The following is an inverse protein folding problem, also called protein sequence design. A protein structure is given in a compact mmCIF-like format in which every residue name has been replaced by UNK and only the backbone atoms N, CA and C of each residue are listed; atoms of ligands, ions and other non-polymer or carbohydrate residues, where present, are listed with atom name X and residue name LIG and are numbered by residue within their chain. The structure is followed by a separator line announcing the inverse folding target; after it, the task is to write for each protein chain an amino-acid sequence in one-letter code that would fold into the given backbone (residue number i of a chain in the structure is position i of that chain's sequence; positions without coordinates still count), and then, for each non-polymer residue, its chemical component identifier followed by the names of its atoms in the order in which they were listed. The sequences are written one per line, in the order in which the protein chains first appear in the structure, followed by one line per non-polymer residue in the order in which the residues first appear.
data_IF_555700181764
#
_entry.id   IF_555700181764
#
_cell.length_a   1.000
_cell.length_b   1.000
_cell.length_c   1.000
_cell.angle_alpha   90.00
_cell.angle_beta   90.00
_cell.angle_gamma   90.00
#
_symmetry.space_group_name_H-M   'P 1'
#
loop_
_entity.id
_entity.type
_entity.pdbx_description
1 polymer ?
#
# COMPACT_ATOMS: atom_id res chain seq x y z
N UNK A 1 0.23 23.99 -17.74
CA UNK A 1 -0.97 23.93 -18.65
C UNK A 1 -0.82 22.09 -19.01
N UNK A 2 -1.40 20.92 -17.69
CA UNK A 2 -1.49 19.65 -17.81
C UNK A 2 -2.88 19.03 -18.63
N UNK A 3 -2.24 18.42 -19.70
CA UNK A 3 -3.65 18.23 -20.67
C UNK A 3 -4.69 16.90 -19.85
N UNK A 4 -5.89 17.68 -19.30
CA UNK A 4 -6.60 16.53 -18.82
C UNK A 4 -7.17 15.90 -19.53
N UNK A 5 -6.46 14.74 -20.28
CA UNK A 5 -6.92 13.67 -21.25
C UNK A 5 -7.78 12.75 -20.15
N UNK A 6 -8.94 12.30 -20.26
CA UNK A 6 -9.24 11.36 -19.68
C UNK A 6 -8.62 9.82 -19.96
N UNK A 7 -8.31 9.12 -18.86
CA UNK A 7 -7.63 7.74 -19.20
C UNK A 7 -8.58 7.05 -20.45
N UNK A 8 -7.13 6.53 -21.33
CA UNK A 8 -7.59 5.95 -22.54
C UNK A 8 -8.49 3.98 -22.36
N UNK A 9 -8.34 3.68 -21.40
CA UNK A 9 -9.15 2.32 -20.63
C UNK A 9 -9.99 3.01 -20.88
N UNK A 10 -11.42 1.90 -21.45
CA UNK A 10 -12.62 1.83 -21.30
C UNK A 10 -12.98 1.38 -20.30
N UNK A 11 -12.75 0.49 -19.31
CA UNK A 11 -13.33 0.38 -17.87
C UNK A 11 -12.87 1.29 -17.05
N UNK A 12 -12.13 1.86 -17.11
CA UNK A 12 -12.15 3.42 -15.77
C UNK A 12 -12.67 4.33 -16.67
N UNK A 13 -13.36 4.24 -17.70
CA UNK A 13 -13.90 5.27 -18.44
C UNK A 13 -15.40 5.33 -17.57
N UNK A 14 -15.43 3.90 -18.03
CA UNK A 14 -17.12 3.92 -16.94
C UNK A 14 -16.98 4.17 -15.67
N UNK A 15 -16.13 3.75 -14.92
CA UNK A 15 -16.05 4.03 -13.10
C UNK A 15 -15.86 5.68 -13.32
N UNK A 16 -15.31 6.48 -14.35
CA UNK A 16 -15.43 8.04 -13.92
C UNK A 16 -17.10 8.77 -14.04
N UNK A 17 -17.20 7.82 -15.29
CA UNK A 17 -18.58 8.26 -16.15
C UNK A 17 -19.63 8.02 -14.73
N UNK A 18 -19.56 6.73 -14.50
CA UNK A 18 -20.69 6.11 -12.84
C UNK A 18 -20.41 7.42 -11.65
N UNK A 19 -18.97 7.65 -11.37
CA UNK A 19 -18.58 8.65 -10.60
C UNK A 19 -18.30 10.55 -10.58
N UNK A 20 -19.49 10.61 -11.70
CA UNK A 20 -19.66 12.05 -11.51
C UNK A 20 -19.99 13.02 -10.96
N UNK A 21 -20.37 12.21 -9.60
CA UNK A 21 -20.75 13.22 -8.56
C UNK A 21 -20.11 13.67 -7.44
N UNK A 22 -18.83 12.77 -7.53
CA UNK A 22 -17.75 13.20 -6.92
C UNK A 22 -16.58 14.00 -7.64
N UNK A 23 -16.34 15.35 -6.42
CA UNK A 23 -15.69 16.72 -6.82
C UNK A 23 -14.02 15.59 -7.60
N UNK A 24 -13.69 15.84 -9.00
CA UNK A 24 -12.29 15.77 -9.70
C UNK A 24 -11.57 16.63 -8.81
N UNK A 25 -11.51 17.32 -8.06
CA UNK A 25 -10.82 18.43 -7.47
C UNK A 25 -11.04 18.54 -5.61
N UNK A 26 -10.02 18.64 -4.91
CA UNK A 26 -9.86 18.77 -3.87
C UNK A 26 -11.12 19.66 -3.74
N UNK A 27 -11.24 19.99 -2.08
CA UNK A 27 -11.66 21.33 -1.60
C UNK A 27 -10.52 22.56 -1.61
N UNK A 28 -10.50 23.99 -1.58
CA UNK A 28 -9.42 24.46 -1.00
C UNK A 28 -8.82 24.23 0.14
N UNK A 29 -9.27 23.96 1.18
CA UNK A 29 -8.79 24.53 2.37
C UNK A 29 -7.91 22.48 2.22
N UNK A 30 -8.28 20.93 1.61
CA UNK A 30 -7.74 20.39 1.56
C UNK A 30 -6.70 20.93 0.09
N UNK A 31 -7.15 21.10 -0.63
CA UNK A 31 -5.99 21.79 -1.41
C UNK A 31 -4.83 22.30 -0.88
N UNK A 32 -4.94 22.95 -0.16
CA UNK A 32 -3.61 24.16 1.43
C UNK A 32 -2.66 22.64 1.96
N UNK A 33 -3.62 21.72 2.59
CA UNK A 33 -3.02 20.62 2.80
C UNK A 33 -1.87 19.47 1.87
N UNK A 34 -2.33 19.97 0.60
CA UNK A 34 -1.46 19.26 -0.26
C UNK A 34 -2.04 17.64 -0.94
N UNK A 35 -3.77 17.69 -0.49
CA UNK A 35 -4.37 16.64 -0.76
C UNK A 35 -4.37 16.92 -2.56
N UNK A 36 -4.40 15.83 -3.40
CA UNK A 36 -4.93 16.05 -4.93
C UNK A 36 -6.24 15.97 -5.57
N UNK A 37 -6.91 15.08 -4.46
CA UNK A 37 -8.58 15.09 -5.08
C UNK A 37 -7.89 13.24 -6.22
N UNK A 38 -8.56 13.56 -7.59
CA UNK A 38 -8.70 12.60 -8.21
C UNK A 38 -7.52 12.78 -9.20
N UNK A 39 -6.32 11.94 -9.72
CA UNK A 39 -5.13 12.45 -10.07
C UNK A 39 -4.66 10.75 -10.95
N UNK A 40 -3.68 11.57 -11.70
CA UNK A 40 -3.53 9.74 -12.22
C UNK A 40 -1.63 9.59 -11.74
N UNK A 41 -1.12 8.58 -12.00
CA UNK A 41 0.13 8.54 -11.78
C UNK A 41 0.68 7.69 -13.07
N UNK A 42 0.28 7.90 -14.14
CA UNK A 42 0.66 7.05 -15.52
C UNK A 42 -0.46 5.54 -15.98
N UNK A 43 -0.75 5.59 -15.00
CA UNK A 43 -1.46 3.99 -15.22
C UNK A 43 -2.78 3.87 -14.24
N UNK A 44 -3.42 4.08 -13.23
CA UNK A 44 -4.29 4.19 -12.57
C UNK A 44 -4.38 5.80 -11.42
N UNK A 45 -5.78 5.74 -12.04
CA UNK A 45 -6.38 6.79 -11.28
C UNK A 45 -6.84 6.57 -9.76
N UNK A 46 -6.06 7.79 -9.17
CA UNK A 46 -5.79 7.19 -7.52
C UNK A 46 -6.26 8.65 -6.92
N UNK A 47 -7.11 8.36 -5.65
CA UNK A 47 -8.37 9.27 -5.40
C UNK A 47 -7.35 9.61 -3.54
N UNK A 48 -6.86 11.01 -3.55
CA UNK A 48 -6.27 11.66 -2.63
C UNK A 48 -7.14 13.00 -1.94
N UNK A 49 -7.96 12.27 -0.96
CA UNK A 49 -8.84 13.04 0.30
C UNK A 49 -8.80 12.75 1.85
N UNK A 50 -8.95 13.57 2.47
CA UNK A 50 -9.00 13.75 4.08
C UNK A 50 -10.36 12.84 4.55
N UNK A 51 -10.23 11.78 4.95
CA UNK A 51 -11.45 10.66 5.30
C UNK A 51 -11.30 9.81 5.02
N UNK A 52 -10.58 9.64 3.55
CA UNK A 52 -10.39 8.09 2.95
C UNK A 52 -10.12 7.00 3.69
N UNK A 53 -10.20 5.92 3.72
CA UNK A 53 -9.58 4.94 4.00
C UNK A 53 -9.10 4.08 2.89
N UNK A 54 -8.03 4.06 3.10
CA UNK A 54 -6.97 3.50 1.78
C UNK A 54 -6.15 2.27 2.56
N UNK A 55 -6.10 1.49 1.55
CA UNK A 55 -5.13 0.38 1.54
C UNK A 55 -3.50 0.54 0.26
N UNK A 56 -2.51 0.15 0.55
CA UNK A 56 -1.34 0.69 0.23
C UNK A 56 -0.55 -0.72 0.34
N UNK A 57 -0.01 -0.76 -0.88
CA UNK A 57 1.35 -1.83 -0.88
C UNK A 57 2.39 -1.57 -1.08
N UNK A 58 3.31 -1.31 -0.86
CA UNK A 58 4.94 -0.99 -1.56
C UNK A 58 6.10 -1.99 -0.88
N UNK A 59 6.96 -2.02 -1.98
CA UNK A 59 8.00 -3.11 -2.03
C UNK A 59 9.47 -2.78 -2.16
N UNK A 60 10.02 -3.89 -1.51
CA UNK A 60 11.54 -3.33 -1.32
C UNK A 60 12.05 -3.45 -3.18
N UNK A 61 12.99 -2.84 -3.41
CA UNK A 61 13.35 -2.21 -5.04
C UNK A 61 14.01 -3.81 -5.92
N UNK A 62 14.35 -4.60 -5.20
CA UNK A 62 14.91 -5.91 -5.53
C UNK A 62 14.20 -7.35 -5.94
N UNK A 63 12.47 -6.44 -5.13
CA UNK A 63 11.37 -7.37 -5.15
C UNK A 63 10.67 -8.12 -6.56
N UNK A 64 11.63 -7.21 -7.81
CA UNK A 64 11.59 -7.72 -9.19
C UNK A 64 13.05 -7.22 -9.98
N UNK A 65 13.58 -8.67 -10.01
CA UNK A 65 14.48 -9.04 -10.29
C UNK A 65 14.58 -8.84 -11.66
N UNK A 66 15.68 -7.46 -12.09
CA UNK A 66 15.81 -7.24 -13.71
C UNK A 66 15.72 -8.36 -14.75
N UNK A 67 15.96 -9.55 -14.35
CA UNK A 67 15.78 -10.53 -15.19
C UNK A 67 14.36 -10.80 -15.77
N UNK A 68 13.63 -10.60 -15.01
CA UNK A 68 12.02 -10.53 -14.81
C UNK A 68 11.55 -9.59 -15.26
N UNK A 69 11.92 -8.72 -15.65
CA UNK A 69 11.45 -7.21 -16.28
C UNK A 69 10.17 -7.33 -17.53
N UNK A 70 10.32 -8.37 -18.34
CA UNK A 70 9.39 -9.23 -19.39
C UNK A 70 8.21 -9.31 -18.81
N UNK A 71 8.20 -10.43 -17.51
CA UNK A 71 7.15 -10.87 -16.96
C UNK A 71 6.60 -9.17 -16.05
N UNK A 72 6.98 -8.79 -15.53
CA UNK A 72 6.37 -7.06 -14.78
C UNK A 72 5.64 -6.21 -16.18
N UNK A 73 6.17 -6.20 -17.26
CA UNK A 73 5.66 -5.72 -18.70
C UNK A 73 4.53 -6.40 -18.99
N UNK A 74 4.42 -7.48 -19.41
CA UNK A 74 3.61 -8.55 -19.16
C UNK A 74 2.22 -8.02 -18.10
N UNK A 75 2.64 -8.13 -16.86
CA UNK A 75 1.81 -8.37 -15.63
C UNK A 75 0.93 -6.51 -16.00
N UNK A 76 1.86 -5.74 -16.27
CA UNK A 76 1.40 -4.29 -16.58
C UNK A 76 0.33 -4.07 -17.65
N UNK A 77 0.77 -4.81 -19.00
CA UNK A 77 -0.36 -4.91 -19.80
C UNK A 77 -1.44 -5.31 -19.40
N UNK A 78 -2.15 -6.39 -18.88
CA UNK A 78 -2.86 -6.69 -18.01
C UNK A 78 -4.57 -5.58 -18.02
N UNK A 79 -5.21 -5.70 -18.48
CA UNK A 79 -6.37 -4.61 -18.73
C UNK A 79 -7.34 -4.76 -17.89
N UNK A 80 -7.82 -5.84 -17.39
CA UNK A 80 -8.39 -5.64 -15.90
C UNK A 80 -7.88 -5.55 -14.83
N UNK A 81 -8.24 -4.84 -14.28
CA UNK A 81 -7.13 -3.80 -12.70
C UNK A 81 -7.25 -5.12 -11.70
N UNK A 82 -8.42 -5.65 -11.38
CA UNK A 82 -8.76 -6.67 -10.48
C UNK A 82 -7.81 -7.88 -10.71
N UNK A 83 -7.49 -8.53 -12.17
CA UNK A 83 -6.54 -9.49 -12.35
C UNK A 83 -5.38 -9.06 -12.19
N UNK A 84 -4.82 -7.97 -12.85
CA UNK A 84 -3.37 -7.33 -13.02
C UNK A 84 -3.39 -7.38 -11.54
N UNK A 85 -3.76 -6.97 -10.28
CA UNK A 85 -3.61 -6.93 -9.37
C UNK A 85 -3.34 -8.30 -8.31
N UNK A 86 -4.00 -9.03 -8.57
CA UNK A 86 -3.74 -10.24 -8.01
C UNK A 86 -2.42 -11.12 -8.46
N UNK A 87 -2.39 -11.05 -10.11
CA UNK A 87 -1.18 -11.58 -10.55
C UNK A 87 -0.25 -10.47 -9.60
N UNK A 88 -0.11 -9.43 -9.74
CA UNK A 88 1.08 -8.85 -9.02
C UNK A 88 1.40 -9.38 -7.24
N UNK A 89 0.30 -9.80 -7.01
CA UNK A 89 -0.34 -9.61 -5.01
C UNK A 89 0.62 -10.99 -5.05
N UNK A 90 0.16 -12.09 -5.75
CA UNK A 90 0.80 -13.60 -6.35
C UNK A 90 2.26 -13.29 -6.42
N UNK A 91 2.39 -12.70 -7.45
CA UNK A 91 3.75 -12.60 -7.65
C UNK A 91 4.90 -12.31 -6.87
N UNK A 92 4.71 -11.04 -5.95
CA UNK A 92 4.93 -10.77 -4.57
C UNK A 92 5.06 -11.84 -3.19
N UNK A 93 4.31 -12.75 -3.38
CA UNK A 93 3.91 -13.43 -2.34
C UNK A 93 5.11 -14.88 -2.92
N UNK A 94 6.05 -15.05 -3.89
CA UNK A 94 6.79 -15.69 -4.38
C UNK A 94 8.42 -15.48 -3.13
N UNK A 95 8.23 -14.38 -3.10
CA UNK A 95 9.15 -13.94 -2.05
C UNK A 95 10.45 -13.61 -2.82
N UNK A 96 10.60 -13.35 -3.94
CA UNK A 96 11.71 -12.63 -4.85
C UNK A 96 12.71 -11.64 -4.31
N UNK A 97 13.72 -11.61 -4.53
CA UNK A 97 14.69 -10.44 -4.01
C UNK A 97 15.37 -11.17 -2.98
N UNK A 98 16.14 -10.37 -1.97
CA UNK A 98 16.39 -10.68 -0.86
C UNK A 98 15.92 -10.92 0.07
N UNK A 99 14.71 -10.34 0.12
CA UNK A 99 13.05 -10.32 1.01
C UNK A 99 14.62 -9.83 2.45
N UNK A 100 14.64 -8.60 2.54
CA UNK A 100 15.50 -8.24 3.74
C UNK A 100 14.44 -7.38 5.08
N UNK A 101 12.87 -7.64 4.55
CA UNK A 101 12.18 -7.35 5.80
C UNK A 101 11.91 -9.02 6.27
N UNK A 102 12.84 -10.10 6.07
CA UNK A 102 12.79 -11.03 7.09
C UNK A 102 13.61 -11.06 8.41
N UNK A 103 14.44 -10.22 7.92
CA UNK A 103 15.45 -9.69 8.95
C UNK A 103 14.73 -8.80 10.18
N UNK A 104 14.83 -9.70 11.72
CA UNK A 104 13.42 -9.25 12.62
C UNK A 104 14.09 -7.42 12.71
N UNK A 105 14.78 -7.21 13.08
CA UNK A 105 15.06 -5.45 13.23
C UNK A 105 15.00 -4.47 12.09
N UNK A 106 15.24 -5.32 11.34
CA UNK A 106 14.11 -4.33 10.00
C UNK A 106 12.78 -4.63 9.84
N UNK A 107 12.39 -5.63 10.02
CA UNK A 107 11.05 -5.44 9.93
C UNK A 107 9.92 -4.75 11.22
N UNK A 108 10.66 -4.89 12.15
CA UNK A 108 10.62 -4.02 13.80
C UNK A 108 10.65 -3.08 13.14
N UNK A 109 11.44 -2.26 12.46
CA UNK A 109 11.54 -0.58 12.30
C UNK A 109 10.62 -0.30 10.95
N UNK A 110 10.31 -0.65 10.46
CA UNK A 110 9.09 -1.03 9.69
C UNK A 110 7.80 -0.77 10.40
N UNK A 111 7.52 -2.24 10.84
CA UNK A 111 6.44 -1.97 12.16
C UNK A 111 6.16 -0.50 12.85
N UNK A 112 6.83 -0.46 13.37
CA UNK A 112 7.33 0.67 14.13
C UNK A 112 7.07 2.08 13.52
N UNK A 113 7.52 2.16 11.77
CA UNK A 113 7.27 3.78 11.13
C UNK A 113 5.65 3.59 10.79
N UNK A 114 5.22 2.72 10.91
CA UNK A 114 4.04 2.58 10.43
C UNK A 114 2.93 3.14 11.65
N UNK A 115 3.39 2.09 13.25
CA UNK A 115 2.09 3.11 14.13
C UNK A 115 2.74 4.58 14.79
N UNK A 116 4.18 5.16 14.40
CA UNK A 116 4.49 6.24 14.96
C UNK A 116 3.08 6.86 14.66
N UNK A 117 2.80 7.44 13.64
CA UNK A 117 1.35 8.50 13.48
C UNK A 117 0.07 8.13 13.54
N UNK A 118 0.41 7.04 14.32
CA UNK A 118 -1.06 6.26 14.51
C UNK A 118 -2.03 7.61 15.48
N UNK A 119 -3.58 7.67 14.89
CA UNK A 119 -4.09 8.83 15.84
C UNK A 119 -3.69 10.13 15.87
N UNK A 120 -2.43 10.57 14.98
CA UNK A 120 -1.82 11.87 14.53
C UNK A 120 -1.94 12.77 13.01
N UNK A 121 -1.76 11.98 12.23
CA UNK A 121 -1.94 12.12 10.37
C UNK A 121 -3.02 10.80 10.09
N UNK A 122 -3.16 9.47 10.74
CA UNK A 122 -3.48 8.82 9.86
C UNK A 122 -4.47 8.02 11.31
N UNK A 123 -5.35 7.27 10.89
CA UNK A 123 -5.72 6.28 12.01
C UNK A 123 -5.15 5.10 11.21
N UNK A 124 -4.59 3.63 11.68
CA UNK A 124 -4.21 2.29 11.04
C UNK A 124 -5.13 1.58 11.24
N UNK A 125 -5.67 1.04 10.51
CA UNK A 125 -6.44 -0.28 10.89
C UNK A 125 -5.87 -1.77 10.35
N UNK A 126 -4.93 -1.46 9.77
CA UNK A 126 -4.33 -3.26 9.27
C UNK A 126 -3.23 -3.11 8.63
N UNK A 127 -2.37 -3.85 8.99
CA UNK A 127 -0.77 -3.89 8.21
C UNK A 127 -0.73 -5.33 8.45
N UNK A 128 0.64 -5.46 7.51
CA UNK A 128 1.72 -6.76 7.47
C UNK A 128 2.71 -6.46 7.00
N UNK A 129 4.23 -6.67 7.38
CA UNK A 129 5.54 -6.65 6.89
C UNK A 129 5.85 -7.90 5.98
N UNK A 130 5.67 -8.51 4.97
CA UNK A 130 6.17 -9.73 4.43
C UNK A 130 7.65 -9.45 4.00
N UNK A 131 7.57 -10.56 3.31
CA UNK A 131 9.53 -10.79 3.42
C UNK A 131 9.78 -9.99 2.05
N UNK A 132 9.32 -9.10 1.64
CA UNK A 132 9.77 -8.03 0.53
C UNK A 132 8.60 -6.87 0.41
N UNK A 133 7.26 -7.12 0.86
CA UNK A 133 6.92 -6.00 0.54
C UNK A 133 5.68 -5.54 1.55
N UNK A 134 5.51 -4.67 1.85
CA UNK A 134 4.41 -4.16 2.84
C UNK A 134 2.82 -3.67 2.45
N UNK A 135 1.83 -4.42 3.32
CA UNK A 135 0.44 -3.72 3.15
C UNK A 135 0.17 -3.11 4.26
N UNK A 136 -0.63 -2.32 4.30
CA UNK A 136 -1.08 -1.62 5.13
C UNK A 136 -2.45 -1.10 4.83
N UNK A 137 -3.65 -0.90 5.46
CA UNK A 137 -4.68 -0.08 5.51
C UNK A 137 -5.14 1.14 6.71
N UNK A 138 -5.10 2.16 6.16
CA UNK A 138 -5.45 3.30 7.32
C UNK A 138 -6.16 4.18 6.85
N UNK A 139 -6.93 5.10 7.57
CA UNK A 139 -8.18 5.86 7.50
C UNK A 139 -6.84 7.30 7.27
N UNK A 140 -7.15 8.02 5.85
CA UNK A 140 -5.60 9.50 6.07
C UNK A 140 -7.07 10.46 6.91
N UNK A 141 -5.84 11.27 7.44
CA UNK A 141 -6.39 12.45 8.37
C UNK A 141 -6.40 13.84 7.54
N UNK A 142 -4.94 14.56 8.14
CA UNK A 142 -4.42 15.66 7.56
C UNK A 142 -3.53 15.96 7.12
N UNK A 143 -2.54 14.71 6.70
CA UNK A 143 -1.41 14.54 6.11
C UNK A 143 -1.71 13.59 4.26
N UNK A 144 -1.68 14.17 2.97
CA UNK A 144 -2.01 13.84 2.63
C UNK A 144 -0.90 11.79 2.03
N UNK A 145 -1.83 11.15 1.60
CA UNK A 145 -0.97 9.80 1.09
C UNK A 145 0.42 9.75 0.75
N UNK A 146 0.63 10.49 -0.71
CA UNK A 146 1.67 10.35 -0.77
C UNK A 146 2.82 10.54 0.35
N UNK A 147 2.88 11.64 1.47
CA UNK A 147 3.44 12.15 2.28
C UNK A 147 4.05 11.27 3.20
N UNK A 148 2.75 10.79 3.41
CA UNK A 148 2.49 9.67 4.42
C UNK A 148 3.90 8.43 4.11
N UNK A 149 3.32 8.04 2.93
CA UNK A 149 4.26 7.30 2.04
C UNK A 149 5.95 7.27 2.01
N UNK A 150 6.41 8.49 1.62
CA UNK A 150 7.30 9.17 1.86
C UNK A 150 7.92 9.42 2.84
N UNK A 151 7.02 9.72 3.92
CA UNK A 151 7.97 9.59 5.58
C UNK A 151 8.40 8.06 5.71
N UNK A 152 7.36 7.10 5.73
CA UNK A 152 7.26 5.58 6.11
C UNK A 152 8.70 5.20 5.53
N UNK A 153 9.19 5.39 3.81
CA UNK A 153 9.63 4.94 3.16
C UNK A 153 11.16 5.37 3.20
N UNK A 154 11.28 6.72 3.75
CA UNK A 154 12.50 7.27 3.79
C UNK A 154 12.97 7.50 5.01
N UNK A 155 12.05 7.30 6.44
CA UNK A 155 12.88 6.95 7.28
C UNK A 155 13.01 5.18 7.39
N UNK A 156 12.49 4.51 6.89
CA UNK A 156 13.02 2.63 7.03
C UNK A 156 13.78 2.63 6.35
N UNK A 157 13.77 3.21 4.91
CA UNK A 157 15.29 2.58 4.18
C UNK A 157 16.69 3.17 4.85
N UNK A 158 16.50 3.98 5.54
CA UNK A 158 17.71 4.67 6.36
C UNK A 158 18.36 3.87 6.92
N UNK A 159 17.57 3.06 7.71
CA UNK A 159 17.27 2.65 9.30
C UNK A 159 18.07 1.27 8.48
N UNK A 160 17.02 0.45 7.56
CA UNK A 160 17.48 -0.48 7.15
C UNK A 160 18.63 -0.69 6.48
N UNK A 161 19.07 0.00 5.96
CA UNK A 161 20.59 0.04 5.26
C UNK A 161 21.59 0.30 6.08
N UNK A 162 21.26 1.09 7.61
CA UNK A 162 22.29 1.26 8.51
C UNK A 162 22.46 -0.37 9.14
N UNK A 163 21.29 -1.05 9.43
CA UNK A 163 21.03 -2.46 10.20
C UNK A 163 21.75 -3.48 9.01
N UNK A 164 21.76 -3.71 8.23
CA UNK A 164 22.27 -4.61 6.73
C UNK A 164 23.33 -3.99 6.37
N UNK A 165 23.85 -3.18 7.21
CA UNK A 165 25.56 -2.76 6.17
C UNK A 165 25.45 -2.09 4.55
N UNK A 166 24.33 -1.66 4.05
CA UNK A 166 24.05 -1.33 3.11
C UNK A 166 23.35 -0.18 2.69
N UNK A 167 23.56 0.11 1.34
CA UNK A 167 23.23 1.56 0.85
C UNK A 167 23.04 1.31 -0.52
N UNK A 168 22.21 2.25 -1.25
CA UNK A 168 20.99 2.29 -2.35
C UNK A 168 19.96 2.44 -1.72
N UNK A 169 19.07 2.15 -3.10
CA UNK A 169 17.66 1.83 -3.07
C UNK A 169 17.07 0.80 -1.84
N UNK A 170 15.98 1.43 -1.15
CA UNK A 170 16.05 -0.19 -0.16
C UNK A 170 14.43 -0.49 -0.64
N UNK A 171 13.36 0.64 -0.77
CA UNK A 171 12.37 0.38 -1.76
C UNK A 171 12.48 0.50 -2.96
N UNK A 172 11.07 0.21 -3.77
CA UNK A 172 10.82 0.46 -4.80
C UNK A 172 10.24 1.80 -5.15
N UNK A 173 10.41 2.32 -6.25
CA UNK A 173 10.20 4.15 -6.47
C UNK A 173 8.35 4.10 -6.06
N UNK A 174 7.77 3.40 -6.45
CA UNK A 174 6.50 3.68 -6.68
C UNK A 174 5.36 2.64 -5.92
N UNK A 175 4.28 2.47 -5.23
CA UNK A 175 3.79 2.24 -4.87
C UNK A 175 1.82 2.09 -5.92
N UNK A 176 1.12 1.20 -4.99
CA UNK A 176 -0.29 0.80 -5.03
C UNK A 176 -1.18 1.34 -4.36
N UNK A 177 -1.80 1.78 -4.28
CA UNK A 177 -3.00 2.46 -3.05
C UNK A 177 -4.84 1.74 -4.06
N UNK A 178 -5.26 1.47 -3.58
CA UNK A 178 -7.13 1.61 -3.51
C UNK A 178 -7.65 2.01 -2.14
N UNK A 179 -8.68 3.03 -2.57
CA UNK A 179 -9.93 3.39 -1.15
C UNK A 179 -10.79 2.33 -1.05
N UNK A 180 -11.14 2.47 -0.12
CA UNK A 180 -12.49 1.94 0.55
C UNK A 180 -13.27 2.11 0.14
N UNK A 181 -14.41 1.84 -0.65
CA UNK A 181 -15.24 2.39 -0.99
C UNK A 181 -17.03 2.09 0.32
N UNK A 182 -16.84 1.01 0.97
CA UNK A 182 -17.58 0.74 1.93
C UNK A 182 -17.19 -0.15 3.53
N UNK A 183 -17.64 -0.70 4.46
CA UNK A 183 -17.20 -1.27 5.36
C UNK A 183 -17.04 -2.78 5.08
N UNK A 184 -17.75 -3.16 4.01
CA UNK A 184 -17.53 -4.31 3.56
C UNK A 184 -16.55 -4.44 2.97
N UNK A 185 -16.13 -3.92 1.88
CA UNK A 185 -15.06 -3.50 1.21
C UNK A 185 -13.43 -3.67 2.35
N UNK A 186 -13.91 -2.53 3.47
CA UNK A 186 -12.66 -2.33 4.11
C UNK A 186 -12.37 -3.87 5.19
N UNK A 187 -13.34 -4.60 5.41
CA UNK A 187 -13.42 -5.49 6.48
C UNK A 187 -12.76 -6.76 5.24
N UNK A 188 -12.85 -6.65 4.22
CA UNK A 188 -12.67 -7.94 3.46
C UNK A 188 -10.99 -7.48 3.30
N UNK A 189 -10.85 -6.30 2.88
CA UNK A 189 -9.32 -5.60 2.94
C UNK A 189 -8.56 -6.18 4.05
N UNK A 190 -9.17 -5.93 5.28
CA UNK A 190 -8.36 -6.19 6.55
C UNK A 190 -7.75 -7.67 6.30
N UNK A 191 -8.81 -8.57 6.19
CA UNK A 191 -9.15 -10.13 6.29
C UNK A 191 -7.70 -10.72 5.10
N UNK A 192 -8.03 -9.67 4.26
CA UNK A 192 -6.46 -10.54 3.39
C UNK A 192 -5.29 -10.02 3.57
N UNK A 193 -5.55 -8.36 4.10
CA UNK A 193 -4.05 -8.03 4.84
C UNK A 193 -3.37 -9.01 5.95
N UNK A 194 -4.12 -9.65 6.55
CA UNK A 194 -3.87 -9.78 7.88
C UNK A 194 -3.72 -11.92 7.56
N UNK A 195 -4.59 -12.48 6.45
CA UNK A 195 -4.53 -13.55 6.16
C UNK A 195 -2.92 -14.03 5.21
N UNK A 196 -2.57 -12.74 4.97
CA UNK A 196 -1.39 -13.06 3.94
C UNK A 196 -0.16 -13.74 4.13
N UNK A 197 0.29 -13.74 5.66
CA UNK A 197 1.25 -14.61 5.98
C UNK A 197 0.93 -16.46 5.32
N UNK A 198 -0.25 -16.64 6.40
CA UNK A 198 -0.88 -18.09 6.71
C UNK A 198 -0.92 -17.99 4.72
N UNK A 199 -1.26 -17.08 3.70
CA UNK A 199 -1.70 -17.78 2.28
C UNK A 199 -0.17 -18.11 1.43
N UNK A 200 0.52 -17.17 2.50
CA UNK A 200 1.99 -17.71 1.75
C UNK A 200 2.88 -18.48 2.45
N UNK A 201 2.20 -19.56 3.02
CA UNK A 201 2.83 -20.51 3.90
C UNK A 201 3.65 -20.07 4.68
N UNK A 202 3.80 -19.06 4.96
CA UNK A 202 5.09 -18.12 5.98
C UNK A 202 4.47 -18.03 7.52
N UNK A 203 3.25 -18.58 7.89
CA UNK A 203 2.78 -18.94 9.61
C UNK A 203 1.18 -19.45 9.22
N UNK A 204 0.97 -20.24 10.47
CA UNK A 204 -0.09 -21.21 10.29
C UNK A 204 -1.39 -20.99 10.82
N UNK A 205 -1.06 -19.27 11.66
CA UNK A 205 -2.09 -18.79 11.93
C UNK A 205 -1.87 -17.41 11.79
N UNK A 206 -2.97 -16.58 11.67
CA UNK A 206 -2.31 -14.78 11.08
C UNK A 206 -1.60 -14.20 12.37
N UNK A 207 -2.01 -14.62 13.87
CA UNK A 207 -1.52 -14.10 14.92
C UNK A 207 -0.11 -14.44 15.31
N UNK A 208 0.36 -15.73 14.76
CA UNK A 208 1.34 -16.09 14.67
C UNK A 208 2.57 -15.07 14.07
N UNK A 209 2.44 -14.45 13.00
CA UNK A 209 3.42 -13.59 12.07
C UNK A 209 2.91 -12.43 13.02
N UNK A 210 4.54 -11.93 13.93
CA UNK A 210 5.24 -10.86 14.83
C UNK A 210 4.86 -9.81 13.94
N UNK A 211 4.92 -9.67 12.73
CA UNK A 211 4.92 -7.93 12.04
C UNK A 211 3.83 -8.07 11.56
N UNK A 212 2.65 -8.41 11.87
CA UNK A 212 0.76 -8.36 11.29
C UNK A 212 -0.14 -7.50 12.81
N UNK A 213 -0.85 -6.54 12.28
CA UNK A 213 -2.11 -6.31 12.88
C UNK A 213 -2.99 -7.82 13.59
N UNK A 214 -2.57 -8.51 13.01
CA UNK A 214 -4.12 -9.43 13.40
C UNK A 214 -3.50 -10.32 15.03
N UNK A 215 -1.89 -10.07 15.39
CA UNK A 215 -1.75 -10.46 16.81
C UNK A 215 -1.86 -9.35 17.91
N UNK A 216 -2.55 -8.02 17.20
CA UNK A 216 -3.24 -6.89 18.36
C UNK A 216 -4.48 -6.39 17.96
N UNK A 217 -5.17 -8.10 17.76
CA UNK A 217 -6.47 -7.97 17.70
C UNK A 217 -7.45 -8.86 19.64
N UNK A 218 -8.37 -7.95 19.77
CA UNK A 218 -8.92 -8.64 20.81
C UNK A 218 -9.84 -9.30 20.27
N UNK A 219 -10.79 -10.47 21.26
CA UNK A 219 -11.62 -11.24 20.62
C UNK A 219 -12.27 -10.94 20.37
N UNK A 220 -12.99 -9.29 20.00
CA UNK A 220 -14.16 -8.88 19.49
C UNK A 220 -13.66 -8.51 18.01
N UNK A 221 -12.23 -8.71 17.49
CA UNK A 221 -11.74 -8.15 16.13
C UNK A 221 -10.76 -6.40 16.43
N UNK A 222 -10.88 -6.01 17.65
CA UNK A 222 -10.79 -4.56 17.45
C UNK A 222 -9.25 -4.55 18.10
N UNK A 223 -8.37 -3.43 16.85
CA UNK A 223 -7.11 -3.68 16.88
C UNK A 223 -6.71 -2.36 18.46
N UNK A 224 -5.65 -3.37 18.78
CA UNK A 224 -5.01 -2.85 20.02
C UNK A 224 -3.95 -2.41 20.27
N UNK A 225 -3.82 -0.62 19.85
CA UNK A 225 -1.84 -0.27 19.58
C UNK A 225 -1.39 0.58 21.09
#
# INVERSE_FOLDING_TARGET
MGTNRPPQNPGVRELIAEKRCWSSRPGRDDARLGFRGWHERGYLPHRDEPGLTQFVTFRLADSFPAVLRHEWAALLEIEDEKERRTRLEAYLDLGRGQCCLRHPKVASVVEGALRFFHGQRYELRAWVVMPNHVHALFKVDSVPLGEILASWKKFTAREANLILATRGDFWHKDFWDTFMRDHEHELKTRRYIENNPTKAFLARDPRDWLWSSARLRDNYGRLCL
#
